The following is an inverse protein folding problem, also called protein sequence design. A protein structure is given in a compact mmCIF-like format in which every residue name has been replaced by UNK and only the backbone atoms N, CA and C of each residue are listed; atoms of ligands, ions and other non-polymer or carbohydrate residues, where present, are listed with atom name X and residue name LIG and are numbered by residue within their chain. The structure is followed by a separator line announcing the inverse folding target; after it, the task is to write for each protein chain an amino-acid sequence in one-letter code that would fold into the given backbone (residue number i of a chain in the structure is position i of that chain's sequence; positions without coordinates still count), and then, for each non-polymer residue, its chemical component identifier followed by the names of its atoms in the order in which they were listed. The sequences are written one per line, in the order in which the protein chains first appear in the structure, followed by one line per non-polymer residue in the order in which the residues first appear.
data_IF_763844360244
#
_entry.id   IF_763844360244
#
_cell.length_a   1.000
_cell.length_b   1.000
_cell.length_c   1.000
_cell.angle_alpha   90.00
_cell.angle_beta   90.00
_cell.angle_gamma   90.00
#
_symmetry.space_group_name_H-M   'P 1'
#
loop_
_entity.id
_entity.type
_entity.pdbx_description
1 polymer ?
#
# COMPACT_ATOMS: atom_id res chain seq x y z
N UNK A 1 8.34 -2.66 -15.55
CA UNK A 1 7.15 -1.54 -15.88
C UNK A 1 7.12 -1.00 -17.08
N UNK A 2 8.11 -0.05 -17.52
CA UNK A 2 8.09 0.88 -18.81
C UNK A 2 7.67 -0.12 -19.99
N UNK A 3 7.77 -1.27 -20.51
CA UNK A 3 7.54 -2.33 -21.35
C UNK A 3 6.19 -2.49 -21.18
N UNK A 4 5.70 -2.82 -19.90
CA UNK A 4 4.19 -3.07 -20.17
C UNK A 4 3.21 -2.15 -20.33
N UNK A 5 3.94 -0.63 -19.52
CA UNK A 5 3.30 0.31 -20.06
C UNK A 5 2.97 0.88 -21.32
N UNK A 6 4.06 0.92 -22.39
CA UNK A 6 4.03 0.78 -23.83
C UNK A 6 3.06 -0.18 -24.35
N UNK A 7 2.64 -1.15 -23.71
CA UNK A 7 1.74 -2.16 -24.05
C UNK A 7 0.58 -2.05 -23.81
N UNK A 8 0.36 -1.29 -22.61
CA UNK A 8 -1.32 -0.89 -22.36
C UNK A 8 -1.52 0.31 -22.72
N UNK A 9 -0.86 1.30 -22.59
CA UNK A 9 -1.32 2.40 -23.10
C UNK A 9 -0.61 3.05 -24.38
N UNK A 10 0.14 2.36 -24.91
CA UNK A 10 0.22 2.35 -26.77
C UNK A 10 1.00 4.02 -27.04
N UNK A 11 0.71 4.89 -28.20
CA UNK A 11 0.80 5.86 -28.18
C UNK A 11 1.66 7.01 -26.67
N UNK A 12 0.19 6.87 -26.11
CA UNK A 12 -0.06 7.98 -24.93
C UNK A 12 1.83 7.39 -23.50
N UNK A 13 2.10 6.48 -23.49
CA UNK A 13 3.32 6.24 -22.78
C UNK A 13 4.70 6.52 -24.15
N UNK A 14 4.18 5.89 -25.30
CA UNK A 14 5.77 5.79 -25.83
C UNK A 14 6.30 6.74 -26.50
N UNK A 15 5.51 8.43 -26.57
CA UNK A 15 5.04 9.53 -26.96
C UNK A 15 6.30 10.38 -26.06
N UNK A 16 6.01 10.29 -24.56
CA UNK A 16 6.62 11.32 -23.38
C UNK A 16 8.46 10.55 -23.47
N UNK A 17 8.67 9.42 -24.26
CA UNK A 17 10.06 8.92 -24.14
C UNK A 17 10.93 8.54 -24.90
N UNK A 18 10.39 9.65 -26.26
CA UNK A 18 11.01 9.58 -27.39
C UNK A 18 12.69 9.47 -27.55
N UNK A 19 13.65 10.43 -26.55
CA UNK A 19 14.95 10.60 -26.48
C UNK A 19 15.20 9.43 -25.38
N UNK A 20 16.45 8.28 -26.19
CA UNK A 20 17.04 7.35 -25.19
C UNK A 20 17.97 8.30 -23.79
N UNK A 21 18.20 9.15 -23.83
CA UNK A 21 18.51 10.18 -22.94
C UNK A 21 17.97 10.46 -21.82
N UNK A 22 16.25 11.10 -21.93
CA UNK A 22 15.46 11.06 -21.03
C UNK A 22 14.98 10.12 -20.94
N UNK A 23 14.24 9.09 -21.49
CA UNK A 23 13.89 7.53 -21.54
C UNK A 23 15.51 6.75 -19.95
N UNK A 24 16.09 7.18 -20.43
CA UNK A 24 17.37 6.43 -19.54
C UNK A 24 17.14 7.48 -17.83
N UNK A 25 16.95 9.00 -18.13
CA UNK A 25 17.08 9.57 -16.62
C UNK A 25 15.35 8.67 -16.41
N UNK A 26 14.53 8.83 -17.04
CA UNK A 26 13.17 8.86 -16.33
C UNK A 26 13.25 7.25 -15.92
N UNK A 27 13.80 6.27 -16.21
CA UNK A 27 13.83 5.53 -15.52
C UNK A 27 14.47 5.12 -14.17
N UNK A 28 15.83 5.81 -14.28
CA UNK A 28 16.08 6.05 -12.92
C UNK A 28 15.14 6.52 -11.92
N UNK A 29 14.63 8.09 -12.07
CA UNK A 29 13.75 8.37 -11.53
C UNK A 29 12.59 7.78 -10.77
N UNK A 30 12.07 6.95 -12.10
CA UNK A 30 11.26 5.80 -11.58
C UNK A 30 11.65 5.23 -10.88
N UNK A 31 12.90 4.46 -10.27
CA UNK A 31 13.38 3.36 -10.09
C UNK A 31 13.36 3.55 -8.50
N UNK A 32 14.29 5.42 -8.24
CA UNK A 32 14.44 5.57 -7.03
C UNK A 32 12.99 5.73 -6.45
N UNK A 33 11.89 6.55 -6.51
CA UNK A 33 10.80 6.81 -5.95
C UNK A 33 9.46 5.45 -5.71
N UNK A 34 10.39 4.62 -6.26
CA UNK A 34 9.31 3.66 -6.26
C UNK A 34 10.48 2.43 -5.54
N UNK A 35 11.71 2.53 -5.14
CA UNK A 35 12.34 1.94 -4.49
C UNK A 35 11.78 0.87 -2.91
N UNK A 36 10.97 2.39 -2.48
CA UNK A 36 10.31 2.03 -0.87
C UNK A 36 9.36 0.80 -1.27
N UNK A 37 8.96 0.38 -2.29
CA UNK A 37 7.99 -0.56 -2.33
C UNK A 37 8.15 -2.27 -2.67
N UNK A 38 7.79 -2.89 -2.29
CA UNK A 38 8.25 -4.38 -3.10
C UNK A 38 7.24 -4.80 -4.56
N UNK A 39 8.24 -5.90 -4.79
CA UNK A 39 7.77 -6.17 -6.65
C UNK A 39 5.84 -6.45 -6.35
N UNK A 40 5.87 -7.21 -5.39
CA UNK A 40 4.21 -7.63 -5.03
C UNK A 40 2.97 -6.44 -5.42
N UNK A 41 3.49 -5.23 -4.53
CA UNK A 41 3.01 -3.91 -4.31
C UNK A 41 2.69 -3.61 -6.08
N UNK A 42 3.99 -3.49 -6.51
CA UNK A 42 4.32 -2.76 -7.61
C UNK A 42 3.41 -3.70 -8.67
N UNK A 43 3.76 -4.99 -8.98
CA UNK A 43 2.75 -5.78 -9.82
C UNK A 43 1.42 -5.33 -9.75
N UNK A 44 0.87 -5.51 -8.40
CA UNK A 44 -0.60 -5.38 -8.08
C UNK A 44 -0.93 -4.38 -8.62
N UNK A 45 -0.55 -3.16 -8.49
CA UNK A 45 -0.74 -1.59 -9.12
C UNK A 45 -0.60 -1.58 -10.27
N UNK A 46 0.37 -2.08 -11.19
CA UNK A 46 0.46 -2.48 -12.78
C UNK A 46 -0.54 -2.63 -13.60
N UNK A 47 -1.17 -3.58 -12.73
CA UNK A 47 -2.39 -4.27 -13.44
C UNK A 47 -3.69 -3.59 -12.69
N UNK A 48 -3.86 -2.88 -11.48
CA UNK A 48 -5.25 -1.86 -11.17
C UNK A 48 -5.06 -0.82 -12.33
N UNK A 49 -3.96 -0.47 -12.54
CA UNK A 49 -3.64 0.71 -13.81
C UNK A 49 -4.18 0.28 -15.28
N UNK A 50 -3.49 -0.92 -15.33
CA UNK A 50 -4.46 -1.61 -16.77
C UNK A 50 -5.83 -1.53 -16.64
N UNK A 51 -6.41 -1.77 -15.32
CA UNK A 51 -7.83 -2.34 -15.73
C UNK A 51 -8.74 -0.72 -15.52
N UNK A 52 -8.01 0.03 -14.66
CA UNK A 52 -9.20 0.94 -14.19
C UNK A 52 -8.40 2.44 -14.57
N UNK A 53 -7.29 2.26 -15.00
CA UNK A 53 -6.83 4.04 -16.10
C UNK A 53 -6.99 3.66 -16.89
N UNK A 54 -7.55 5.20 -17.23
CA UNK A 54 -7.86 5.39 -19.52
C UNK A 54 -6.17 6.04 -19.69
N UNK A 55 -5.51 6.42 -18.54
CA UNK A 55 -4.48 7.00 -19.52
C UNK A 55 -3.53 6.48 -17.98
N UNK A 56 -2.22 6.79 -19.07
CA UNK A 56 -1.18 6.21 -18.06
C UNK A 56 -0.61 6.81 -16.67
N UNK A 57 -0.26 6.72 -15.42
CA UNK A 57 -0.15 7.10 -14.27
C UNK A 57 0.87 7.71 -14.59
N UNK A 58 1.52 9.33 -13.83
CA UNK A 58 2.56 10.01 -13.56
C UNK A 58 3.18 9.07 -12.58
N UNK A 59 4.48 9.25 -11.74
CA UNK A 59 5.17 8.90 -11.30
C UNK A 59 4.71 9.28 -9.76
N UNK A 60 4.33 10.55 -9.47
CA UNK A 60 3.91 11.23 -8.30
C UNK A 60 2.42 9.72 -7.99
N UNK A 61 1.67 9.82 -9.00
CA UNK A 61 -0.03 9.36 -8.87
C UNK A 61 0.52 7.42 -8.95
N UNK A 62 1.65 6.85 -9.48
CA UNK A 62 1.82 5.75 -9.30
C UNK A 62 2.43 5.45 -7.96
N UNK A 63 3.28 6.28 -7.01
CA UNK A 63 3.64 6.46 -5.70
C UNK A 63 2.42 6.47 -4.56
N UNK A 64 1.47 7.00 -5.24
CA UNK A 64 0.36 7.28 -4.36
C UNK A 64 -0.12 6.28 -4.76
N UNK A 65 -0.76 5.02 -5.67
CA UNK A 65 -1.07 3.82 -6.01
C UNK A 65 -0.88 2.94 -5.07
N UNK A 66 0.66 2.89 -4.82
CA UNK A 66 1.51 2.17 -3.91
C UNK A 66 1.52 2.08 -2.85
N UNK A 67 1.35 3.75 -2.18
CA UNK A 67 0.82 3.84 -0.57
C UNK A 67 -0.37 3.30 -0.39
N UNK A 68 -1.75 3.31 -1.34
CA UNK A 68 -3.08 3.03 -1.13
C UNK A 68 -2.56 1.53 -0.96
N UNK A 69 -2.12 0.76 -1.70
CA UNK A 69 -2.47 -0.74 -1.90
C UNK A 69 -1.38 -1.29 -0.93
N UNK A 70 -0.79 -0.31 -0.26
CA UNK A 70 0.21 -0.97 1.27
C UNK A 70 -0.51 -0.91 2.20
N UNK A 71 -1.58 0.35 1.94
CA UNK A 71 -2.43 0.67 3.40
C UNK A 71 -3.24 -0.37 3.33
N UNK A 72 -4.24 -0.71 2.55
CA UNK A 72 -5.13 -2.05 2.49
C UNK A 72 -4.71 -3.28 2.98
N UNK A 73 -3.31 -3.74 2.54
CA UNK A 73 -2.50 -4.61 3.08
C UNK A 73 -1.97 -4.39 4.41
N UNK A 74 -2.21 -3.48 5.21
CA UNK A 74 -1.41 -2.91 6.33
C UNK A 74 -2.60 -3.44 7.36
N UNK A 75 -2.98 -4.84 8.03
CA UNK A 75 -3.75 -5.47 8.85
C UNK A 75 -3.25 -4.77 10.10
N UNK A 76 -3.72 -4.72 11.26
CA UNK A 76 -3.43 -4.73 12.39
C UNK A 76 -3.13 -6.04 12.93
N UNK A 77 -1.90 -6.58 13.25
CA UNK A 77 -1.42 -7.61 13.80
C UNK A 77 -1.49 -7.34 14.98
N UNK A 78 -2.47 -7.88 15.37
CA UNK A 78 -2.77 -7.50 17.44
C UNK A 78 -1.92 -8.82 17.91
N UNK A 79 -1.50 -8.17 18.88
CA UNK A 79 0.28 -8.91 19.80
C UNK A 79 -0.49 -10.64 19.86
N UNK A 80 0.38 -11.32 19.15
CA UNK A 80 0.32 -12.81 19.22
C UNK A 80 0.16 -13.51 20.43
N UNK A 81 1.08 -12.73 21.81
CA UNK A 81 0.89 -13.04 23.43
C UNK A 81 -0.14 -12.60 24.15
N UNK A 82 -1.35 -13.45 23.88
CA UNK A 82 -2.45 -13.07 24.86
C UNK A 82 -1.79 -13.21 26.39
N UNK A 83 -1.88 -11.69 26.84
CA UNK A 83 -1.73 -11.36 28.33
C UNK A 83 -2.99 -11.72 29.48
N UNK A 84 -3.38 -12.37 29.72
CA UNK A 84 -4.26 -12.48 31.16
C UNK A 84 -4.57 -11.65 31.58
N UNK A 85 -5.57 -11.24 31.92
CA UNK A 85 -5.31 -9.86 32.95
C UNK A 85 -5.26 -10.23 34.10
N UNK A 86 -4.67 -9.11 34.97
CA UNK A 86 -4.24 -9.56 36.40
C UNK A 86 -5.78 -9.98 37.14
N UNK A 87 -5.59 -10.66 37.86
CA UNK A 87 -6.34 -11.75 38.70
C UNK A 87 -6.79 -10.21 39.62
N UNK A 88 -6.01 -9.55 40.55
CA UNK A 88 -6.43 -8.71 41.32
C UNK A 88 -7.72 -7.63 40.65
N UNK A 89 -7.07 -6.99 39.65
CA UNK A 89 -7.98 -6.33 38.87
C UNK A 89 -9.52 -6.87 37.94
N UNK A 90 -9.50 -8.04 37.73
CA UNK A 90 -10.82 -8.57 37.30
C UNK A 90 -11.39 -8.66 38.43
N UNK A 91 -10.48 -9.39 40.14
CA UNK A 91 -11.44 -9.67 41.35
C UNK A 91 -12.42 -8.21 41.33
N UNK A 92 -11.50 -7.44 41.91
CA UNK A 92 -12.39 -6.15 42.42
C UNK A 92 -13.15 -5.40 41.63
N UNK A 93 -13.04 -5.42 40.05
CA UNK A 93 -14.11 -4.98 39.08
C UNK A 93 -14.96 -6.03 39.37
N UNK A 94 -15.18 -7.24 39.72
CA UNK A 94 -16.34 -7.85 39.63
C UNK A 94 -17.12 -7.69 40.96
N UNK A 95 -16.27 -7.45 42.16
CA UNK A 95 -16.47 -7.49 43.71
C UNK A 95 -17.62 -5.33 43.16
N UNK A 96 -16.84 -4.63 42.67
CA UNK A 96 -17.76 -3.46 42.15
C UNK A 96 -19.23 -3.67 41.60
N UNK A 97 -18.99 -4.38 40.75
CA UNK A 97 -20.26 -4.74 39.90
C UNK A 97 -21.24 -5.37 40.60
N UNK A 98 -20.90 -6.50 41.44
CA UNK A 98 -21.95 -7.21 42.25
C UNK A 98 -22.21 -6.22 43.54
N UNK A 99 -21.50 -4.78 43.71
CA UNK A 99 -21.87 -4.30 45.30
C UNK A 99 -22.94 -3.23 44.11
N UNK A 100 -22.58 -2.88 43.19
CA UNK A 100 -24.22 -2.22 41.90
C UNK A 100 -25.33 -2.89 41.73
N UNK A 101 -24.95 -4.00 41.52
CA UNK A 101 -25.99 -4.99 41.16
C UNK A 101 -26.88 -5.52 42.69
N UNK A 102 -26.55 -5.79 43.34
CA UNK A 102 -27.09 -6.17 45.10
C UNK A 102 -27.61 -4.55 45.64
N UNK A 103 -27.80 -3.57 45.44
CA UNK A 103 -28.22 -2.63 46.07
C UNK A 103 -29.74 -2.49 46.18
#
# INVERSE_FOLDING_TARGET
MFTRFAVYYGHLWRSQFKSDGFLEFAKKEWLEGLSQFSDEILNQVIIDCRDHCEMPPTLPQMIGFCRDIRKRNAFYVGPEKYQPASKEVVEENIRQCKAYLFK
#
